data_IF_190372890166
#
_entry.id   IF_190372890166
#
_cell.length_a   1.000
_cell.length_b   1.000
_cell.length_c   1.000
_cell.angle_alpha   90.00
_cell.angle_beta   90.00
_cell.angle_gamma   90.00
#
_symmetry.space_group_name_H-M   'P 1'
#
loop_
_entity.id
_entity.type
_entity.pdbx_description
1 polymer ?
#
# COMPACT_ATOMS: atom_id res chain seq x y z
N UNK A 1 22.94 17.26 -9.67
CA UNK A 1 22.17 16.26 -10.43
C UNK A 1 20.94 15.97 -9.39
N UNK A 2 19.85 16.67 -9.96
CA UNK A 2 18.04 15.87 -9.23
C UNK A 2 17.96 14.61 -9.24
N UNK A 3 17.65 13.41 -8.90
CA UNK A 3 17.19 11.90 -8.44
C UNK A 3 17.06 12.15 -9.95
N UNK A 4 16.11 12.89 -10.20
CA UNK A 4 15.76 12.31 -11.91
C UNK A 4 16.96 12.38 -12.94
N UNK A 5 17.55 13.28 -12.85
CA UNK A 5 18.97 13.11 -14.06
C UNK A 5 19.56 12.18 -13.82
N UNK A 6 19.72 11.66 -12.81
CA UNK A 6 21.13 10.44 -12.09
C UNK A 6 20.36 9.47 -12.78
N UNK A 7 19.03 9.25 -12.53
CA UNK A 7 18.07 8.47 -13.20
C UNK A 7 18.61 8.22 -14.57
N UNK A 8 17.92 8.94 -15.24
CA UNK A 8 17.96 9.16 -16.67
C UNK A 8 19.24 8.61 -17.51
N UNK A 9 20.69 9.11 -16.35
CA UNK A 9 21.94 8.59 -17.05
C UNK A 9 21.83 7.44 -17.09
N UNK A 10 21.55 6.69 -15.94
CA UNK A 10 21.93 5.46 -15.24
C UNK A 10 20.57 4.37 -16.71
N UNK A 11 19.55 4.74 -16.71
CA UNK A 11 18.33 4.08 -17.61
C UNK A 11 19.24 4.08 -19.30
N UNK A 12 20.03 5.47 -19.44
CA UNK A 12 20.50 5.37 -21.14
C UNK A 12 21.47 4.04 -20.74
N UNK A 13 22.15 4.04 -19.56
CA UNK A 13 23.16 2.28 -19.59
C UNK A 13 22.67 1.32 -19.84
N UNK A 14 21.26 1.36 -19.29
CA UNK A 14 20.83 -0.03 -19.34
C UNK A 14 19.78 -0.41 -20.81
N UNK A 15 19.54 0.96 -21.28
CA UNK A 15 18.93 1.12 -22.70
C UNK A 15 19.97 0.88 -24.09
N UNK A 16 21.14 0.74 -23.72
CA UNK A 16 22.20 0.63 -24.83
C UNK A 16 22.72 -0.52 -24.72
N UNK A 17 22.66 -1.41 -23.24
CA UNK A 17 23.11 -3.14 -23.21
C UNK A 17 22.00 -3.84 -23.53
N UNK A 18 20.30 -3.29 -23.45
CA UNK A 18 19.36 -4.31 -24.11
C UNK A 18 19.15 -4.07 -25.39
N UNK A 19 19.66 -2.90 -26.04
CA UNK A 19 19.76 -2.88 -27.86
C UNK A 19 20.62 -3.69 -27.99
N UNK A 20 22.23 -3.77 -27.68
CA UNK A 20 23.29 -4.08 -27.74
C UNK A 20 22.89 -6.04 -27.74
N UNK A 21 21.98 -6.61 -26.64
CA UNK A 21 21.71 -7.68 -26.77
C UNK A 21 20.52 -8.57 -27.83
N UNK A 22 19.76 -7.22 -27.79
CA UNK A 22 19.11 -7.71 -28.78
C UNK A 22 19.33 -7.43 -30.46
N UNK A 23 20.32 -6.56 -30.54
CA UNK A 23 20.60 -7.27 -32.06
C UNK A 23 21.61 -8.07 -31.82
N UNK A 24 22.30 -8.61 -30.80
CA UNK A 24 22.94 -9.78 -30.92
C UNK A 24 22.21 -11.31 -30.65
N UNK A 25 21.04 -10.98 -30.35
CA UNK A 25 20.02 -12.41 -30.50
C UNK A 25 19.70 -12.16 -31.81
N UNK A 26 18.90 -11.41 -32.53
CA UNK A 26 18.53 -10.56 -33.75
C UNK A 26 19.57 -11.57 -34.35
N UNK A 27 21.05 -11.05 -34.40
CA UNK A 27 21.72 -11.68 -35.71
C UNK A 27 22.35 -13.06 -35.52
N UNK A 28 22.66 -13.71 -34.32
CA UNK A 28 22.48 -14.87 -33.72
C UNK A 28 21.47 -16.01 -34.15
N UNK A 29 20.02 -15.23 -34.58
CA UNK A 29 19.09 -15.85 -35.14
C UNK A 29 18.74 -16.61 -36.45
N UNK A 30 19.33 -15.37 -37.39
CA UNK A 30 19.58 -15.27 -38.54
C UNK A 30 20.85 -16.05 -38.43
N UNK A 31 21.91 -15.86 -38.54
CA UNK A 31 22.96 -16.18 -38.72
C UNK A 31 24.07 -16.81 -37.50
N UNK A 32 23.42 -18.06 -37.50
CA UNK A 32 24.58 -19.12 -36.05
C UNK A 32 26.20 -19.15 -35.92
N UNK A 33 26.38 -18.24 -36.79
CA UNK A 33 27.90 -18.45 -36.46
C UNK A 33 28.42 -17.28 -36.02
N UNK A 34 27.22 -16.57 -35.61
CA UNK A 34 27.61 -15.30 -35.26
C UNK A 34 27.15 -15.03 -33.66
N UNK A 35 28.18 -14.48 -32.74
CA UNK A 35 28.19 -15.03 -31.11
C UNK A 35 27.01 -14.81 -30.31
N UNK A 36 26.81 -16.04 -29.32
CA UNK A 36 25.19 -15.47 -28.75
C UNK A 36 25.49 -14.49 -27.79
N UNK A 37 24.52 -13.85 -27.15
CA UNK A 37 24.38 -12.63 -26.48
C UNK A 37 24.98 -12.73 -25.06
N UNK A 38 25.64 -12.35 -24.70
CA UNK A 38 26.59 -11.96 -23.20
C UNK A 38 25.35 -11.50 -21.94
N UNK A 39 24.57 -11.86 -21.15
CA UNK A 39 23.93 -11.30 -21.03
C UNK A 39 24.57 -10.76 -19.50
N UNK A 40 25.44 -11.69 -19.12
CA UNK A 40 26.30 -11.28 -17.70
C UNK A 40 27.20 -9.71 -17.82
N UNK A 41 27.22 -9.02 -18.95
CA UNK A 41 27.95 -7.64 -19.08
C UNK A 41 26.85 -6.83 -18.85
N UNK A 42 25.87 -6.83 -18.01
CA UNK A 42 24.72 -5.89 -17.42
C UNK A 42 25.21 -5.58 -16.10
N UNK A 43 26.38 -6.84 -15.63
CA UNK A 43 26.67 -6.99 -14.34
C UNK A 43 27.86 -5.57 -14.00
N UNK A 44 28.30 -5.22 -15.15
CA UNK A 44 29.33 -4.43 -15.40
C UNK A 44 28.75 -2.63 -15.00
N UNK A 45 27.52 -2.81 -15.67
CA UNK A 45 26.81 -1.49 -15.45
C UNK A 45 25.76 -1.09 -13.97
N UNK A 46 25.64 -2.38 -13.54
CA UNK A 46 25.16 -2.66 -12.11
C UNK A 46 26.01 -2.17 -11.09
N UNK A 47 27.64 -2.46 -11.49
CA UNK A 47 28.87 -2.57 -10.91
C UNK A 47 29.07 -1.05 -10.70
N UNK A 48 29.10 -0.48 -11.55
CA UNK A 48 29.77 0.93 -11.35
C UNK A 48 29.24 1.53 -10.34
N UNK A 49 29.32 2.76 -9.66
CA UNK A 49 28.84 3.50 -8.55
C UNK A 49 27.69 4.04 -8.99
N UNK A 50 26.86 3.88 -9.77
CA UNK A 50 25.53 4.27 -9.84
C UNK A 50 24.20 4.34 -9.13
N UNK A 51 23.97 5.02 -8.28
CA UNK A 51 23.09 5.35 -6.95
C UNK A 51 21.65 5.62 -7.61
N UNK A 52 21.33 5.23 -8.75
CA UNK A 52 19.76 5.45 -9.59
C UNK A 52 18.97 4.18 -8.94
N UNK A 53 17.73 4.46 -8.60
CA UNK A 53 16.93 3.79 -7.73
C UNK A 53 17.10 2.40 -8.76
N UNK A 54 16.66 2.48 -9.92
CA UNK A 54 16.91 0.94 -10.73
C UNK A 54 18.39 -0.10 -10.53
N UNK A 55 19.29 1.00 -10.35
CA UNK A 55 20.63 0.00 -9.63
C UNK A 55 20.64 -0.52 -8.24
N UNK A 56 20.26 0.17 -8.13
CA UNK A 56 19.86 -0.22 -6.19
C UNK A 56 18.85 -1.25 -5.70
N UNK A 57 17.95 -0.79 -6.52
CA UNK A 57 16.84 -2.21 -6.73
C UNK A 57 17.24 -3.20 -6.75
N UNK A 58 17.91 -3.15 -7.84
CA UNK A 58 18.81 -4.73 -8.53
C UNK A 58 19.68 -5.26 -7.73
N UNK A 59 20.56 -4.14 -7.68
CA UNK A 59 21.63 -4.52 -5.95
C UNK A 59 20.91 -5.61 -4.77
N UNK A 60 19.61 -4.82 -4.22
CA UNK A 60 19.86 -5.03 -3.06
C UNK A 60 18.25 -6.48 -2.87
N UNK A 61 17.90 -6.49 -4.22
CA UNK A 61 17.34 -7.67 -4.40
C UNK A 61 18.15 -8.71 -4.73
N UNK A 62 19.57 -8.70 -5.51
CA UNK A 62 20.33 -9.51 -6.18
C UNK A 62 19.60 -10.16 -7.12
N UNK A 63 18.92 -9.72 -8.14
CA UNK A 63 18.95 -9.69 -9.54
C UNK A 63 19.79 -10.65 -10.42
N UNK A 64 19.56 -11.36 -11.03
CA UNK A 64 20.49 -12.47 -11.69
C UNK A 64 20.34 -11.46 -13.39
N UNK A 65 21.13 -11.48 -14.06
CA UNK A 65 21.39 -10.98 -15.48
C UNK A 65 20.10 -11.45 -16.43
N UNK A 66 19.09 -12.42 -16.11
CA UNK A 66 18.08 -13.08 -16.96
C UNK A 66 17.17 -12.07 -16.44
N UNK A 67 17.13 -11.85 -14.86
CA UNK A 67 15.66 -11.09 -14.65
C UNK A 67 16.26 -9.89 -14.94
N UNK A 68 16.75 -9.33 -15.01
CA UNK A 68 17.50 -7.86 -15.37
C UNK A 68 16.80 -7.60 -16.67
N UNK A 69 17.13 -8.67 -17.72
CA UNK A 69 16.72 -8.77 -18.96
C UNK A 69 15.07 -8.55 -19.39
N UNK A 70 14.07 -9.41 -18.12
CA UNK A 70 13.02 -9.29 -18.19
C UNK A 70 12.74 -8.34 -17.44
N UNK A 71 13.20 -7.52 -16.38
CA UNK A 71 13.15 -5.85 -15.94
C UNK A 71 13.22 -5.21 -16.98
N UNK A 72 13.89 -5.25 -17.87
CA UNK A 72 14.15 -3.95 -18.78
C UNK A 72 13.08 -4.14 -19.78
N UNK A 73 12.88 -5.19 -20.30
CA UNK A 73 11.95 -5.81 -21.04
C UNK A 73 10.48 -5.09 -20.69
N UNK A 74 10.05 -5.07 -19.99
CA UNK A 74 8.84 -4.56 -19.25
C UNK A 74 9.22 -3.31 -19.14
N UNK A 75 10.21 -2.45 -18.63
CA UNK A 75 10.33 -1.10 -18.04
C UNK A 75 10.52 -0.20 -19.23
N UNK A 76 11.30 -0.99 -20.41
CA UNK A 76 11.49 0.72 -21.68
C UNK A 76 10.16 0.99 -22.04
N UNK A 77 8.94 0.31 -22.73
CA UNK A 77 7.87 0.82 -23.19
C UNK A 77 7.54 1.99 -22.96
N UNK A 78 7.83 2.47 -21.31
CA UNK A 78 6.92 3.36 -20.48
C UNK A 78 7.68 4.81 -20.60
N UNK A 79 9.08 4.07 -20.75
CA UNK A 79 10.52 4.95 -20.77
C UNK A 79 10.75 5.64 -22.28
N UNK A 80 10.58 4.63 -23.53
CA UNK A 80 10.61 5.31 -25.10
C UNK A 80 10.25 4.46 -25.70
N UNK A 81 8.63 4.14 -25.72
CA UNK A 81 7.82 3.75 -26.65
C UNK A 81 9.03 3.31 -27.64
N UNK A 82 9.17 3.86 -28.47
CA UNK A 82 10.04 3.76 -29.93
C UNK A 82 10.97 2.74 -29.90
N UNK A 83 11.46 2.34 -28.68
CA UNK A 83 12.74 1.59 -28.29
C UNK A 83 13.19 0.53 -29.36
N UNK A 84 12.07 -0.48 -29.06
CA UNK A 84 11.80 -1.70 -29.50
C UNK A 84 11.92 -1.34 -31.44
N UNK A 85 10.89 -0.95 -31.84
CA UNK A 85 10.97 -0.47 -33.36
C UNK A 85 12.32 0.04 -33.63
N UNK A 86 12.98 0.66 -33.26
CA UNK A 86 14.04 1.25 -33.66
C UNK A 86 15.14 0.27 -33.64
N UNK A 87 14.74 -0.63 -32.68
CA UNK A 87 16.43 -1.51 -32.92
C UNK A 87 15.93 -2.90 -33.72
N UNK A 88 14.83 -3.05 -34.54
CA UNK A 88 14.72 -4.01 -35.02
C UNK A 88 14.70 -3.71 -36.04
N UNK A 89 14.06 -2.35 -36.75
CA UNK A 89 13.85 -1.35 -38.11
C UNK A 89 15.56 -1.65 -38.57
N UNK A 90 16.47 -1.57 -37.15
CA UNK A 90 18.07 -1.14 -37.62
C UNK A 90 18.62 -2.30 -38.27
N UNK A 91 18.39 -3.46 -37.46
CA UNK A 91 18.88 -4.94 -38.05
C UNK A 91 18.25 -5.71 -39.14
N UNK A 92 16.92 -5.33 -39.20
CA UNK A 92 16.27 -6.19 -40.40
C UNK A 92 15.78 -5.06 -41.55
N UNK A 93 17.02 -5.34 -42.59
CA UNK A 93 16.61 -4.63 -43.90
C UNK A 93 15.26 -5.25 -44.67
N UNK A 94 14.24 -5.99 -44.63
CA UNK A 94 13.57 -6.58 -44.76
C UNK A 94 12.19 -5.74 -44.14
N UNK A 95 10.77 -5.08 -44.75
CA UNK A 95 9.80 -4.29 -44.08
C UNK A 95 8.94 -6.06 -44.56
N UNK A 96 8.64 -6.48 -42.97
CA UNK A 96 7.38 -7.55 -42.41
C UNK A 96 7.74 -7.92 -41.28
N UNK A 97 6.70 -8.69 -40.69
CA UNK A 97 7.17 -9.00 -39.23
C UNK A 97 7.16 -10.08 -38.95
N UNK A 98 7.63 -10.14 -37.70
CA UNK A 98 8.79 -10.97 -37.32
C UNK A 98 8.37 -11.68 -36.17
N UNK A 99 7.60 -13.12 -36.60
CA UNK A 99 6.61 -13.46 -35.29
C UNK A 99 7.67 -14.38 -34.51
N UNK A 100 8.80 -14.66 -34.40
CA UNK A 100 10.06 -15.35 -33.95
C UNK A 100 10.44 -14.46 -32.55
N UNK A 101 10.75 -12.67 -32.97
CA UNK A 101 10.94 -12.09 -32.29
C UNK A 101 9.54 -11.79 -30.83
N UNK A 102 8.51 -12.60 -31.00
CA UNK A 102 7.14 -12.38 -30.38
C UNK A 102 6.75 -10.87 -30.35
N UNK A 103 6.49 -10.66 -29.40
CA UNK A 103 5.34 -9.10 -28.70
C UNK A 103 4.44 -9.00 -29.63
N UNK A 104 3.28 -7.61 -29.34
CA UNK A 104 2.35 -7.28 -29.82
C UNK A 104 2.35 -5.79 -29.98
N UNK A 105 1.21 -5.20 -30.45
CA UNK A 105 1.27 -3.97 -31.42
C UNK A 105 0.72 -3.34 -30.18
N UNK A 106 0.76 -2.03 -29.63
CA UNK A 106 0.01 -1.26 -29.14
C UNK A 106 -1.36 -0.64 -29.53
N UNK A 107 -2.33 -1.27 -28.53
CA UNK A 107 -4.04 -0.66 -29.35
C UNK A 107 -3.71 1.29 -29.68
N UNK A 108 -3.42 2.11 -28.80
CA UNK A 108 -3.01 3.39 -29.00
C UNK A 108 -1.83 3.83 -29.74
N UNK A 109 -0.61 3.13 -28.68
CA UNK A 109 0.53 3.83 -29.35
C UNK A 109 0.83 3.19 -30.77
N UNK A 110 0.28 1.80 -30.95
CA UNK A 110 1.04 1.01 -32.29
C UNK A 110 1.93 0.88 -32.48
N UNK A 111 2.97 1.04 -31.54
CA UNK A 111 4.20 0.66 -30.86
C UNK A 111 4.62 -0.65 -30.41
N UNK A 112 5.55 -1.79 -30.48
CA UNK A 112 5.95 -2.75 -30.05
C UNK A 112 5.99 -2.65 -28.50
N UNK A 113 5.68 -4.11 -28.51
CA UNK A 113 5.11 -4.04 -26.45
C UNK A 113 5.74 -5.91 -26.31
N UNK A 114 6.74 -5.78 -25.79
CA UNK A 114 6.88 -6.85 -25.41
C UNK A 114 6.20 -7.98 -24.71
N UNK A 115 6.16 -9.18 -25.00
CA UNK A 115 5.43 -10.41 -24.20
C UNK A 115 6.85 -11.47 -23.89
N UNK A 116 5.71 -12.38 -23.61
CA UNK A 116 6.81 -13.55 -22.66
C UNK A 116 7.71 -14.38 -23.40
N UNK A 117 6.75 -14.16 -24.52
CA UNK A 117 7.77 -14.58 -25.93
C UNK A 117 8.95 -13.76 -26.47
N UNK A 118 8.75 -12.85 -26.20
CA UNK A 118 9.76 -12.10 -26.68
C UNK A 118 11.13 -12.14 -25.26
N UNK A 119 10.46 -12.18 -23.54
CA UNK A 119 11.69 -12.43 -23.36
C UNK A 119 12.23 -13.72 -23.69
N UNK A 120 11.52 -14.85 -24.13
CA UNK A 120 11.99 -16.12 -24.25
C UNK A 120 13.08 -15.99 -25.24
N UNK A 121 12.67 -15.56 -26.63
CA UNK A 121 13.74 -14.96 -27.43
C UNK A 121 14.96 -14.48 -27.19
N UNK A 122 14.94 -13.34 -26.54
CA UNK A 122 16.18 -13.23 -25.76
C UNK A 122 16.96 -14.06 -24.79
N UNK A 123 16.17 -14.66 -23.66
CA UNK A 123 16.79 -15.01 -23.25
C UNK A 123 17.48 -16.23 -23.58
N UNK A 124 16.78 -17.27 -24.41
CA UNK A 124 16.94 -18.52 -25.22
C UNK A 124 16.96 -18.74 -26.77
N UNK A 125 16.29 -18.05 -27.11
CA UNK A 125 16.53 -18.06 -28.32
C UNK A 125 15.54 -19.40 -28.71
N UNK A 126 16.62 -20.56 -29.84
CA UNK A 126 15.75 -21.79 -29.80
C UNK A 126 16.34 -23.14 -28.96
N UNK A 127 16.83 -22.40 -28.12
CA UNK A 127 17.54 -23.56 -26.74
C UNK A 127 16.30 -24.03 -25.92
N UNK A 128 16.04 -25.31 -26.55
CA UNK A 128 14.46 -25.65 -25.57
C UNK A 128 14.96 -25.91 -24.19
N UNK A 129 16.01 -26.21 -23.77
CA UNK A 129 17.08 -25.67 -22.62
C UNK A 129 16.50 -25.05 -21.47
N UNK A 130 17.22 -23.97 -22.43
CA UNK A 130 17.11 -22.65 -21.65
C UNK A 130 15.97 -22.36 -21.74
N UNK A 131 15.41 -22.60 -22.58
CA UNK A 131 13.15 -21.91 -22.58
C UNK A 131 12.71 -22.14 -21.51
N UNK A 132 13.07 -23.51 -21.14
CA UNK A 132 12.65 -24.48 -19.77
C UNK A 132 12.63 -23.84 -18.64
N UNK A 133 14.35 -23.31 -18.30
CA UNK A 133 14.88 -22.72 -17.02
C UNK A 133 14.52 -21.04 -17.15
N UNK A 134 14.10 -20.56 -18.50
CA UNK A 134 13.82 -18.88 -18.33
C UNK A 134 12.20 -19.23 -17.85
N UNK A 135 11.58 -20.11 -18.63
CA UNK A 135 9.82 -20.50 -18.22
C UNK A 135 9.58 -20.38 -16.26
N UNK A 136 10.54 -19.93 -15.92
CA UNK A 136 10.75 -20.28 -14.18
C UNK A 136 10.27 -18.85 -13.98
N UNK A 137 11.09 -17.83 -14.62
CA UNK A 137 10.77 -16.35 -14.18
C UNK A 137 9.54 -15.94 -14.26
N UNK A 138 8.55 -16.57 -14.95
CA UNK A 138 7.03 -15.96 -14.81
C UNK A 138 6.19 -17.33 -14.37
N UNK A 139 6.50 -17.89 -13.33
CA UNK A 139 5.92 -18.56 -12.62
C UNK A 139 5.78 -18.15 -11.09
N UNK A 140 4.67 -18.02 -10.68
CA UNK A 140 3.84 -17.91 -9.27
C UNK A 140 4.92 -17.66 -8.10
N UNK A 141 5.22 -18.30 -7.92
CA UNK A 141 6.90 -18.25 -7.10
C UNK A 141 7.90 -17.60 -7.47
N UNK A 142 7.99 -17.36 -8.24
CA UNK A 142 9.79 -16.71 -8.59
C UNK A 142 8.97 -14.87 -8.21
N UNK A 143 10.27 -14.49 -7.71
CA UNK A 143 10.33 -13.02 -7.67
C UNK A 143 9.42 -11.95 -7.90
N UNK A 144 9.28 -11.61 -9.63
CA UNK A 144 8.40 -10.93 -9.94
C UNK A 144 6.73 -11.07 -9.64
N UNK A 145 6.84 -12.34 -9.62
CA UNK A 145 5.20 -12.46 -9.07
C UNK A 145 5.11 -11.96 -7.67
N UNK A 146 5.75 -12.98 -6.65
CA UNK A 146 6.00 -12.59 -5.17
C UNK A 146 5.84 -11.26 -4.48
N UNK A 147 6.56 -9.95 -5.38
CA UNK A 147 6.73 -8.68 -5.25
C UNK A 147 6.05 -7.90 -6.15
N UNK A 148 4.94 -8.62 -6.46
CA UNK A 148 3.80 -7.85 -7.75
C UNK A 148 4.62 -6.59 -8.56
N UNK A 149 6.02 -7.11 -9.53
CA UNK A 149 6.37 -6.61 -9.78
C UNK A 149 6.29 -6.48 -11.72
N UNK A 150 6.45 -7.62 -11.68
CA UNK A 150 6.01 -8.01 -13.42
C UNK A 150 5.26 -8.98 -13.62
N UNK A 151 4.41 -8.95 -14.42
CA UNK A 151 3.34 -10.18 -14.88
C UNK A 151 2.85 -10.25 -16.50
N UNK A 152 2.13 -11.08 -16.86
CA UNK A 152 1.83 -11.37 -18.07
C UNK A 152 0.50 -10.67 -18.24
N UNK A 153 0.50 -10.10 -19.06
CA UNK A 153 -1.33 -10.43 -19.36
C UNK A 153 -1.78 -11.18 -20.06
N UNK A 154 -3.21 -11.49 -19.82
CA UNK A 154 -4.07 -12.56 -20.28
C UNK A 154 -4.24 -11.84 -21.61
N UNK A 155 -3.27 -13.47 -22.52
CA UNK A 155 -4.17 -12.95 -23.89
C UNK A 155 -5.17 -13.33 -24.95
N UNK A 156 -5.45 -12.93 -25.59
CA UNK A 156 -6.65 -13.10 -26.25
C UNK A 156 -7.14 -14.82 -26.44
N UNK A 157 -8.65 -15.25 -26.08
CA UNK A 157 -8.72 -16.65 -26.09
C UNK A 157 -7.94 -17.99 -27.42
N UNK A 158 -7.55 -18.53 -26.75
CA UNK A 158 -6.83 -19.47 -27.69
C UNK A 158 -5.07 -19.68 -27.85
N UNK A 159 -4.59 -18.26 -27.36
CA UNK A 159 -3.48 -17.82 -27.59
C UNK A 159 -2.51 -18.75 -26.18
N UNK A 160 -1.51 -19.20 -26.50
CA UNK A 160 -0.31 -19.41 -25.39
C UNK A 160 -0.36 -18.55 -23.93
N UNK A 161 -0.27 -18.80 -23.30
CA UNK A 161 0.34 -17.81 -21.78
C UNK A 161 0.97 -16.59 -22.13
N UNK A 162 2.39 -17.44 -22.89
CA UNK A 162 3.62 -16.59 -23.20
C UNK A 162 2.61 -15.55 -24.37
N UNK A 163 1.73 -15.69 -25.26
CA UNK A 163 1.45 -14.60 -25.81
C UNK A 163 1.26 -12.86 -25.02
N UNK A 164 1.12 -13.23 -24.14
CA UNK A 164 0.49 -12.20 -22.68
C UNK A 164 1.97 -11.06 -22.82
N UNK A 165 1.11 -9.57 -22.73
CA UNK A 165 2.18 -8.29 -23.15
C UNK A 165 3.00 -8.52 -21.20
N UNK A 166 4.20 -8.44 -21.30
CA UNK A 166 4.82 -8.10 -20.22
C UNK A 166 4.62 -6.88 -19.55
N UNK A 167 4.04 -6.84 -18.22
CA UNK A 167 3.17 -5.58 -17.38
C UNK A 167 4.40 -5.53 -16.59
N UNK A 168 4.53 -4.03 -16.40
CA UNK A 168 5.02 -3.77 -15.04
C UNK A 168 4.29 -2.79 -13.81
N UNK A 169 4.45 -3.00 -12.67
CA UNK A 169 3.57 -2.49 -11.62
C UNK A 169 4.06 -0.88 -11.61
N UNK A 170 3.45 0.18 -11.62
CA UNK A 170 3.49 1.77 -11.96
C UNK A 170 3.80 2.13 -10.90
N UNK A 171 4.07 1.65 -9.67
CA UNK A 171 4.90 2.26 -8.29
C UNK A 171 6.12 1.87 -8.46
N UNK A 172 6.69 1.08 -9.03
CA UNK A 172 8.25 0.47 -9.91
C UNK A 172 8.64 1.56 -10.53
N UNK A 173 7.88 1.50 -12.05
CA UNK A 173 7.97 2.58 -12.50
C UNK A 173 8.18 3.94 -11.90
N UNK A 174 7.62 4.22 -11.05
CA UNK A 174 7.71 6.01 -10.41
C UNK A 174 9.08 5.33 -9.60
N UNK A 175 9.03 4.44 -9.17
CA UNK A 175 10.60 4.37 -8.61
C UNK A 175 11.76 4.83 -9.34
N UNK A 176 11.45 4.16 -10.18
CA UNK A 176 12.97 3.99 -11.54
C UNK A 176 13.05 5.27 -11.66
N UNK A 177 11.74 6.22 -11.93
CA UNK A 177 11.83 7.32 -13.16
C UNK A 177 12.33 8.51 -12.19
N UNK A 178 11.75 8.63 -11.30
CA UNK A 178 11.55 9.71 -9.91
C UNK A 178 12.24 9.82 -8.52
N UNK A 179 12.75 8.22 -8.79
CA UNK A 179 12.93 8.68 -7.32
C UNK A 179 12.61 7.93 -6.07
N UNK A 180 10.84 7.91 -5.72
CA UNK A 180 9.76 8.16 -5.15
C UNK A 180 8.92 7.23 -5.68
N UNK A 181 8.70 6.33 -4.42
CA UNK A 181 7.20 5.68 -4.74
C UNK A 181 6.52 6.59 -4.79
N UNK A 182 5.52 6.54 -5.87
CA UNK A 182 4.19 7.46 -6.04
C UNK A 182 3.30 6.64 -4.96
N UNK A 183 2.76 6.77 -3.59
CA UNK A 183 1.58 6.13 -3.08
C UNK A 183 0.52 5.77 -3.61
N UNK A 184 -0.22 4.92 -3.34
CA UNK A 184 -1.56 5.27 -4.78
C UNK A 184 -2.43 6.05 -4.58
N UNK A 185 -2.96 6.80 -4.79
CA UNK A 185 -3.97 7.58 -4.84
C UNK A 185 -5.55 7.12 -4.87
N UNK A 186 -6.44 7.44 -3.94
CA UNK A 186 -7.93 6.93 -3.92
C UNK A 186 -8.23 6.98 -5.35
N UNK A 187 -8.49 5.85 -5.96
CA UNK A 187 -9.39 5.74 -7.15
C UNK A 187 -10.33 4.81 -7.24
N UNK A 188 -10.93 4.46 -8.54
CA UNK A 188 -11.97 3.36 -8.64
C UNK A 188 -11.55 1.74 -8.51
N UNK A 189 -10.00 1.94 -9.11
CA UNK A 189 -9.45 1.16 -8.91
C UNK A 189 -8.38 0.63 -7.63
N UNK A 190 -8.55 1.34 -6.62
CA UNK A 190 -7.45 1.63 -5.44
C UNK A 190 -8.41 2.32 -4.68
N UNK A 191 -9.24 1.32 -3.79
CA UNK A 191 -10.29 2.10 -2.81
C UNK A 191 -9.96 1.93 -1.21
N UNK A 192 -8.63 2.84 -1.19
CA UNK A 192 -7.69 2.95 -0.06
C UNK A 192 -6.81 4.24 0.00
N UNK A 193 -6.90 4.83 1.07
CA UNK A 193 -5.89 6.42 1.26
C UNK A 193 -4.74 6.04 2.30
N UNK A 194 -3.81 6.17 1.52
CA UNK A 194 -2.85 6.39 2.76
C UNK A 194 -2.96 7.60 3.94
N UNK A 195 -2.81 6.76 4.98
CA UNK A 195 -3.31 7.78 6.17
C UNK A 195 -1.87 8.05 7.00
N UNK A 196 -1.77 9.63 7.36
CA UNK A 196 -0.45 9.73 8.38
C UNK A 196 -0.73 10.73 8.99
N UNK A 197 0.12 11.18 10.31
CA UNK A 197 0.08 12.32 11.44
C UNK A 197 1.64 12.57 11.75
N UNK A 198 1.43 14.05 11.79
CA UNK A 198 2.08 14.56 12.31
C UNK A 198 2.90 14.49 13.84
N UNK A 199 1.63 13.99 14.71
CA UNK A 199 1.83 13.58 15.94
C UNK A 199 2.38 12.51 16.18
N UNK A 200 3.18 11.87 17.45
CA UNK A 200 3.98 11.31 18.01
C UNK A 200 3.52 10.31 19.00
N UNK A 201 3.50 9.33 19.99
CA UNK A 201 3.41 8.40 20.56
C UNK A 201 3.27 9.28 21.93
N UNK A 202 3.46 10.35 22.27
CA UNK A 202 3.58 11.52 22.94
C UNK A 202 2.49 12.39 23.16
N UNK A 203 1.72 12.38 21.90
CA UNK A 203 0.54 12.73 21.52
C UNK A 203 -1.11 12.28 21.70
N UNK A 204 -0.23 10.95 22.12
CA UNK A 204 -1.26 9.76 21.87
C UNK A 204 -1.68 9.38 24.18
N UNK A 205 -2.92 10.06 24.13
CA UNK A 205 -3.17 9.81 25.55
C UNK A 205 -3.82 8.21 25.53
N UNK A 206 -3.85 7.65 26.07
CA UNK A 206 -4.34 6.74 26.33
C UNK A 206 -4.53 5.67 27.57
N UNK A 207 -5.43 4.74 28.36
CA UNK A 207 -5.05 3.99 29.23
C UNK A 207 -3.73 2.70 29.50
N UNK A 208 -3.46 2.86 30.04
CA UNK A 208 -2.17 2.09 30.11
C UNK A 208 -2.50 0.07 29.53
N UNK A 209 -3.44 -0.15 30.01
CA UNK A 209 -4.09 -1.21 29.32
C UNK A 209 -4.18 -0.98 27.75
N UNK A 210 -4.54 -0.11 27.30
CA UNK A 210 -4.72 0.32 25.57
C UNK A 210 -2.91 0.32 25.20
N UNK A 211 -2.41 0.45 25.97
CA UNK A 211 -1.22 0.77 25.54
C UNK A 211 0.34 -0.35 25.48
N UNK A 212 -0.26 -1.31 26.59
CA UNK A 212 0.53 -2.66 26.22
C UNK A 212 -0.29 -3.67 25.03
N UNK A 213 -1.46 -3.20 25.06
CA UNK A 213 -1.81 -4.28 23.91
C UNK A 213 -1.88 -3.49 22.33
N UNK A 214 -1.41 -2.16 22.38
CA UNK A 214 -1.12 -1.77 21.38
C UNK A 214 0.64 -2.04 20.80
N UNK A 215 1.49 -2.09 22.32
CA UNK A 215 3.14 -2.64 22.20
C UNK A 215 2.80 -4.26 21.91
N UNK A 216 2.28 -5.02 22.57
CA UNK A 216 2.09 -6.37 21.95
C UNK A 216 1.76 -6.20 20.40
N UNK A 217 1.25 -5.51 19.23
CA UNK A 217 1.00 -5.59 17.90
C UNK A 217 2.28 -5.02 17.41
N UNK A 218 3.03 -4.43 18.11
CA UNK A 218 4.38 -3.45 17.63
C UNK A 218 5.35 -4.70 17.56
N UNK A 219 5.85 -5.47 18.51
CA UNK A 219 5.80 -6.38 19.04
C UNK A 219 6.15 -7.75 17.63
N UNK A 220 4.31 -8.16 17.55
CA UNK A 220 4.34 -8.50 16.23
C UNK A 220 4.83 -8.29 15.33
N UNK A 221 4.38 -7.12 15.05
CA UNK A 221 5.48 -6.38 13.43
C UNK A 221 6.39 -6.66 13.66
N UNK A 222 7.58 -6.51 14.47
CA UNK A 222 8.86 -6.45 14.98
C UNK A 222 9.59 -7.54 14.47
N UNK A 223 8.74 -8.72 15.21
CA UNK A 223 9.30 -10.10 15.74
C UNK A 223 8.88 -11.12 14.38
N UNK A 224 7.64 -11.20 13.87
CA UNK A 224 6.94 -11.74 13.16
C UNK A 224 7.72 -12.52 11.74
N UNK A 225 8.71 -12.38 11.29
CA UNK A 225 9.90 -13.11 10.43
C UNK A 225 10.75 -13.51 10.79
N UNK A 226 11.01 -13.52 12.46
CA UNK A 226 11.86 -14.10 13.14
C UNK A 226 10.91 -15.54 13.45
N UNK A 227 9.91 -15.30 14.20
CA UNK A 227 9.30 -15.78 14.81
C UNK A 227 8.51 -17.42 13.37
N UNK A 228 8.14 -16.81 12.26
CA UNK A 228 7.80 -17.63 11.33
C UNK A 228 8.86 -18.18 10.66
N UNK A 229 9.83 -17.23 10.46
CA UNK A 229 10.93 -18.16 9.69
C UNK A 229 12.40 -18.88 10.42
N UNK A 230 12.60 -18.53 11.46
CA UNK A 230 13.60 -18.98 12.35
C UNK A 230 12.82 -19.83 13.21
N UNK A 231 12.02 -19.47 13.74
CA UNK A 231 11.29 -20.62 15.13
C UNK A 231 10.72 -21.50 13.90
N UNK A 232 10.38 -21.42 12.64
CA UNK A 232 9.29 -22.44 12.08
C UNK A 232 7.85 -22.31 12.58
N UNK A 233 7.40 -21.76 13.18
CA UNK A 233 5.87 -21.38 13.56
C UNK A 233 5.23 -21.33 12.38
N UNK A 234 5.19 -21.66 11.32
CA UNK A 234 4.32 -21.39 10.44
C UNK A 234 3.56 -22.60 9.84
N UNK A 235 3.93 -24.28 10.36
CA UNK A 235 3.17 -25.24 10.87
C UNK A 235 1.95 -25.34 11.41
N UNK A 236 1.85 -24.42 12.63
CA UNK A 236 0.97 -23.88 13.26
C UNK A 236 0.26 -22.45 13.97
N UNK A 237 0.85 -21.64 12.90
CA UNK A 237 0.29 -20.08 13.01
C UNK A 237 -0.42 -19.76 11.11
N UNK A 238 -1.25 -19.43 11.06
CA UNK A 238 -1.92 -18.79 9.92
C UNK A 238 -0.98 -17.76 10.05
N UNK A 239 -0.09 -16.95 8.54
CA UNK A 239 0.29 -15.78 8.42
C UNK A 239 -0.77 -14.78 8.68
N UNK A 240 -0.06 -13.70 8.70
CA UNK A 240 -0.93 -12.68 9.45
C UNK A 240 -1.41 -12.13 10.63
N UNK A 241 -1.89 -11.01 10.73
CA UNK A 241 -2.04 -10.57 12.06
C UNK A 241 -3.57 -9.35 12.30
N UNK A 242 -4.58 -9.85 12.95
CA UNK A 242 -5.91 -8.65 12.82
C UNK A 242 -6.41 -8.54 14.10
N UNK A 243 -6.49 -7.40 14.32
CA UNK A 243 -6.59 -6.64 15.64
C UNK A 243 -8.36 -5.70 15.13
N UNK A 244 -8.84 -6.18 16.10
CA UNK A 244 -10.06 -5.20 16.57
C UNK A 244 -9.95 -4.42 17.23
N UNK A 245 -9.92 -2.69 16.98
CA UNK A 245 -10.47 -1.27 17.81
C UNK A 245 -11.99 -1.05 18.19
N UNK A 246 -12.29 -1.23 19.04
CA UNK A 246 -13.29 -0.80 19.64
C UNK A 246 -13.43 0.45 20.66
N UNK A 247 -14.61 1.09 20.30
CA UNK A 247 -14.84 2.30 21.29
C UNK A 247 -15.49 3.52 20.59
N UNK A 248 -16.14 4.86 21.59
CA UNK A 248 -16.55 5.31 21.00
C UNK A 248 -16.31 5.85 20.17
N UNK A 249 -16.26 6.59 18.91
CA UNK A 249 -15.96 7.97 17.98
C UNK A 249 -15.05 8.77 18.68
N UNK A 250 -14.30 9.01 17.93
CA UNK A 250 -13.30 10.30 18.77
C UNK A 250 -12.06 9.74 20.09
N UNK A 251 -12.37 8.46 20.00
CA UNK A 251 -11.30 7.82 21.18
C UNK A 251 -9.77 7.86 20.91
N UNK A 252 -9.44 8.09 19.57
CA UNK A 252 -8.02 8.14 18.77
C UNK A 252 -7.71 6.63 18.23
N UNK A 253 -8.36 5.36 18.08
CA UNK A 253 -8.56 4.30 17.35
C UNK A 253 -8.19 4.46 15.33
N UNK A 254 -7.96 5.56 14.93
CA UNK A 254 -7.28 6.22 13.70
C UNK A 254 -6.16 6.39 13.59
N UNK A 255 -5.90 7.13 14.68
CA UNK A 255 -4.54 8.25 15.21
C UNK A 255 -3.56 7.12 15.99
N UNK A 256 -4.07 6.16 17.16
CA UNK A 256 -2.94 4.61 17.33
C UNK A 256 -2.56 3.89 16.07
N UNK A 257 -3.37 4.22 14.93
CA UNK A 257 -3.16 3.01 13.99
C UNK A 257 -2.08 4.06 13.03
N UNK A 258 -2.16 5.01 12.87
CA UNK A 258 -1.13 6.38 12.44
C UNK A 258 -0.16 5.55 13.24
N UNK A 259 0.17 5.89 14.65
CA UNK A 259 1.63 5.80 14.84
C UNK A 259 2.10 5.05 15.58
N UNK A 260 1.28 4.09 15.27
CA UNK A 260 1.49 2.39 15.03
C UNK A 260 2.59 2.30 13.74
N UNK A 261 2.47 2.71 12.85
CA UNK A 261 2.55 2.88 11.50
C UNK A 261 3.83 3.25 11.22
N UNK A 262 3.96 4.58 11.98
CA UNK A 262 4.98 5.99 11.86
C UNK A 262 6.18 4.93 13.02
N UNK A 263 5.69 4.21 14.27
CA UNK A 263 6.98 3.55 15.07
C UNK A 263 7.05 1.87 14.55
N UNK A 264 6.59 1.23 13.14
CA UNK A 264 7.03 0.52 13.07
C UNK A 264 7.57 0.78 11.32
N UNK A 265 7.78 1.49 11.13
CA UNK A 265 8.39 2.61 9.66
C UNK A 265 6.98 1.73 8.53
N UNK A 266 6.11 1.45 8.66
CA UNK A 266 4.92 0.82 8.07
C UNK A 266 4.13 1.79 7.53
N UNK A 267 3.57 1.53 6.16
CA UNK A 267 2.67 2.67 5.98
C UNK A 267 1.09 2.47 6.36
N UNK A 268 0.65 3.06 6.46
CA UNK A 268 -1.24 2.95 6.81
C UNK A 268 -2.15 3.51 5.94
N UNK A 269 -2.72 2.43 5.04
CA UNK A 269 -4.00 2.53 4.05
C UNK A 269 -5.16 2.68 4.79
N UNK A 270 -5.94 3.52 4.94
CA UNK A 270 -7.16 3.47 5.10
C UNK A 270 -8.26 3.09 4.29
N UNK A 271 -8.71 1.80 4.26
CA UNK A 271 -10.07 1.48 3.72
C UNK A 271 -11.07 1.88 3.97
N UNK A 272 -11.67 2.79 3.49
CA UNK A 272 -13.73 3.02 3.55
C UNK A 272 -14.51 1.92 3.08
N UNK A 273 -15.03 1.23 3.77
CA UNK A 273 -15.67 0.25 3.39
C UNK A 273 -17.36 0.76 2.28
N UNK A 274 -17.71 2.05 3.10
CA UNK A 274 -18.73 2.46 2.71
C UNK A 274 -18.78 1.99 0.66
N UNK A 275 -17.48 2.66 0.49
CA UNK A 275 -17.01 3.37 -1.13
C UNK A 275 -17.04 1.42 -1.97
N UNK A 276 -16.51 0.57 -1.13
CA UNK A 276 -16.53 -1.10 -1.02
C UNK A 276 -17.77 -1.38 -1.57
N UNK A 277 -18.65 -1.51 -0.57
CA UNK A 277 -20.18 -2.14 -0.62
C UNK A 277 -21.14 -1.56 -1.56
N UNK A 278 -20.93 -0.29 -2.12
CA UNK A 278 -21.36 0.77 -3.10
C UNK A 278 -21.64 0.68 -4.59
N UNK A 279 -20.96 0.39 -4.89
CA UNK A 279 -20.66 0.16 -6.45
C UNK A 279 -19.90 -0.80 -7.37
N UNK A 280 -21.03 -1.69 -7.90
CA UNK A 280 -21.02 -2.85 -8.67
C UNK A 280 -20.26 -3.87 -8.37
N UNK A 281 -21.49 -5.06 -8.27
CA UNK A 281 -21.32 -6.03 -8.20
C UNK A 281 -20.04 -6.82 -9.00
N UNK A 282 -19.45 -7.25 -8.56
CA UNK A 282 -17.83 -7.56 -9.49
C UNK A 282 -17.21 -6.66 -9.22
N UNK A 283 -16.68 -5.58 -9.64
CA UNK A 283 -16.22 -4.83 -9.84
C UNK A 283 -15.14 -4.57 -8.63
N UNK A 284 -16.01 -4.29 -7.35
CA UNK A 284 -15.30 -4.35 -6.00
C UNK A 284 -14.59 -5.62 -5.50
N UNK A 285 -14.82 -6.89 -6.04
CA UNK A 285 -14.10 -8.11 -5.69
C UNK A 285 -12.65 -8.18 -6.24
N UNK A 286 -12.96 -7.58 -7.50
CA UNK A 286 -11.58 -7.27 -8.56
C UNK A 286 -10.43 -6.37 -7.39
N UNK A 287 -11.19 -4.94 -7.63
CA UNK A 287 -10.10 -4.15 -7.25
C UNK A 287 -9.51 -4.21 -5.69
N UNK A 288 -10.68 -5.48 -4.47
CA UNK A 288 -10.37 -5.62 -3.20
C UNK A 288 -8.95 -6.60 -3.46
N UNK A 289 -9.16 -7.50 -4.47
CA UNK A 289 -8.05 -8.17 -5.02
C UNK A 289 -7.10 -7.49 -4.76
N UNK A 290 -6.83 -6.64 -5.90
CA UNK A 290 -5.49 -6.10 -6.27
C UNK A 290 -4.70 -4.95 -5.01
N UNK A 291 -6.28 -4.56 -3.86
CA UNK A 291 -5.47 -3.51 -3.11
C UNK A 291 -5.03 -4.86 -2.07
N UNK A 292 -5.08 -6.03 -2.00
CA UNK A 292 -4.68 -7.32 -1.19
C UNK A 292 -3.51 -7.83 -1.25
N UNK A 293 -3.46 -7.88 -2.58
CA UNK A 293 -2.10 -8.42 -3.60
C UNK A 293 -0.74 -7.16 -3.84
N UNK A 294 -1.01 -6.14 -3.48
CA UNK A 294 -0.65 -4.65 -3.64
C UNK A 294 -0.15 -4.79 -1.90
N UNK A 295 -0.82 -4.66 -1.25
CA UNK A 295 -0.29 -4.58 0.51
C UNK A 295 0.79 -6.04 0.99
N UNK A 296 0.14 -7.44 -0.20
CA UNK A 296 0.97 -8.18 0.63
C UNK A 296 2.53 -8.23 -0.06
N UNK A 297 3.31 -7.37 -0.97
CA UNK A 297 4.30 -7.37 -1.14
C UNK A 297 5.33 -5.95 -0.40
N UNK A 298 4.51 -5.06 0.36
CA UNK A 298 5.16 -3.80 0.87
C UNK A 298 4.64 -3.44 2.28
N UNK A 299 4.27 -4.74 2.80
CA UNK A 299 4.12 -4.85 4.31
C UNK A 299 3.27 -3.73 5.35
N UNK A 300 2.09 -3.05 4.32
CA UNK A 300 1.35 -2.10 4.99
C UNK A 300 0.36 -2.79 5.63
N UNK A 301 -0.30 -1.89 6.70
CA UNK A 301 -1.06 -2.08 7.61
C UNK A 301 -2.40 -1.59 7.21
N UNK A 302 -3.22 -2.57 6.49
CA UNK A 302 -4.53 -2.40 5.84
C UNK A 302 -5.72 -2.00 7.61
N UNK A 303 -5.81 -0.73 7.22
CA UNK A 303 -6.64 0.18 8.54
C UNK A 303 -8.33 0.38 7.77
N UNK A 304 -9.02 -0.86 8.02
CA UNK A 304 -10.77 -0.56 8.02
C UNK A 304 -11.14 0.16 8.92
N UNK A 305 -11.72 1.17 8.59
CA UNK A 305 -12.83 1.81 9.54
C UNK A 305 -14.21 1.85 9.45
N UNK A 306 -14.81 2.08 10.18
CA UNK A 306 -16.69 1.65 10.30
C UNK A 306 -17.14 0.21 9.57
N UNK A 307 -16.07 -0.72 10.72
CA UNK A 307 -16.50 -2.48 10.60
C UNK A 307 -17.96 -2.61 10.96
N UNK A 308 -18.45 -1.30 11.80
CA UNK A 308 -19.91 -2.21 12.22
C UNK A 308 -21.12 -1.58 11.11
N UNK A 309 -20.59 -1.20 9.77
CA UNK A 309 -21.51 -1.34 8.92
C UNK A 309 -21.53 -2.28 8.33
N UNK A 310 -20.77 -3.32 7.89
CA UNK A 310 -20.57 -4.48 7.56
C UNK A 310 -20.72 -5.58 8.44
N UNK A 311 -20.77 -5.37 10.01
CA UNK A 311 -20.76 -6.66 10.73
C UNK A 311 -21.70 -6.58 11.52
N UNK A 312 -22.98 -5.38 11.69
CA UNK A 312 -23.70 -5.59 12.17
C UNK A 312 -24.90 -6.77 12.08
N UNK A 313 -25.14 -6.93 13.12
CA UNK A 313 -26.44 -8.03 13.49
C UNK A 313 -27.16 -8.06 12.14
N UNK A 314 -26.78 -9.46 11.72
CA UNK A 314 -27.86 -9.54 10.24
C UNK A 314 -28.97 -9.64 10.49
N UNK A 315 -29.50 -8.65 10.09
CA UNK A 315 -31.25 -8.37 9.82
C UNK A 315 -31.84 -9.96 9.05
N UNK A 316 -32.54 -10.32 9.43
CA UNK A 316 -33.24 -11.34 9.43
C UNK A 316 -33.20 -11.16 7.61
N UNK A 317 -32.71 -12.14 6.69
CA UNK A 317 -33.21 -12.20 5.52
C UNK A 317 -34.27 -12.10 4.78
N UNK A 318 -34.71 -11.22 4.19
CA UNK A 318 -36.41 -10.68 3.66
C UNK A 318 -35.63 -10.55 2.22
N UNK A 319 -34.56 -9.77 1.88
CA UNK A 319 -34.87 -9.29 -0.40
C UNK A 319 -33.37 -10.01 -0.53
N UNK A 320 -33.66 -10.28 -1.63
CA UNK A 320 -32.75 -10.94 -2.64
C UNK A 320 -31.39 -10.26 -2.54
N UNK A 321 -31.35 -8.71 -2.37
CA UNK A 321 -30.00 -7.79 -2.21
C UNK A 321 -29.54 -8.49 -1.22
N UNK A 322 -30.15 -8.39 0.10
CA UNK A 322 -29.55 -9.20 1.51
C UNK A 322 -28.43 -10.75 1.19
N UNK A 323 -28.77 -10.93 0.39
CA UNK A 323 -28.10 -12.36 0.14
C UNK A 323 -26.48 -11.86 -0.52
N UNK A 324 -26.56 -10.95 -1.86
CA UNK A 324 -25.96 -10.26 -2.47
C UNK A 324 -24.48 -9.76 -1.53
N UNK A 325 -25.14 -8.79 -0.43
CA UNK A 325 -24.47 -8.37 0.45
C UNK A 325 -23.72 -9.11 1.55
N UNK A 326 -24.04 -10.04 1.95
CA UNK A 326 -23.34 -11.07 2.92
C UNK A 326 -22.59 -12.35 2.35
N UNK A 327 -22.62 -12.34 1.04
CA UNK A 327 -21.76 -13.08 -0.09
C UNK A 327 -20.05 -12.00 -0.03
N UNK A 328 -20.34 -10.66 -0.32
CA UNK A 328 -19.33 -9.46 -0.32
C UNK A 328 -18.75 -9.86 0.47
N UNK A 329 -19.24 -9.59 2.17
CA UNK A 329 -18.59 -9.55 3.55
C UNK A 329 -18.07 -10.75 3.55
N UNK A 330 -18.34 -12.01 2.85
CA UNK A 330 -17.77 -12.65 3.66
C UNK A 330 -16.53 -12.97 2.60
N UNK A 331 -16.42 -12.86 1.01
CA UNK A 331 -15.33 -12.65 0.48
C UNK A 331 -14.66 -11.63 1.01
N UNK A 332 -14.60 -10.64 1.57
CA UNK A 332 -13.85 -9.45 2.02
C UNK A 332 -12.93 -10.31 3.39
N UNK A 333 -14.00 -10.51 4.00
CA UNK A 333 -13.67 -11.93 5.64
C UNK A 333 -12.41 -12.72 5.10
N UNK A 334 -12.75 -13.13 3.81
CA UNK A 334 -11.88 -14.52 3.48
C UNK A 334 -10.30 -13.65 3.21
N UNK A 335 -10.61 -12.79 2.54
CA UNK A 335 -9.11 -11.89 1.89
C UNK A 335 -8.49 -11.12 3.63
N UNK A 336 -9.23 -10.68 4.34
CA UNK A 336 -8.77 -10.25 5.56
C UNK A 336 -8.05 -11.56 6.70
N UNK A 337 -8.16 -12.39 6.75
CA UNK A 337 -8.01 -13.68 7.16
C UNK A 337 -7.08 -14.69 6.31
N UNK A 338 -6.59 -14.06 4.82
CA UNK A 338 -5.83 -14.90 4.00
C UNK A 338 -4.45 -14.26 3.98
N UNK A 339 -4.59 -12.45 4.48
CA UNK A 339 -3.91 -11.48 3.66
C UNK A 339 -2.32 -11.65 4.96
N UNK A 340 -1.12 -11.55 4.63
CA UNK A 340 -0.09 -11.85 5.43
C UNK A 340 0.24 -11.05 6.56
N UNK A 341 -0.12 -9.53 6.14
CA UNK A 341 0.34 -8.27 7.02
C UNK A 341 -0.37 -8.37 8.32
N UNK A 342 -0.58 -6.87 8.53
CA UNK A 342 -1.31 -6.51 9.50
C UNK A 342 -2.69 -5.81 9.61
N UNK A 343 -3.76 -6.34 9.85
CA UNK A 343 -4.86 -5.54 9.24
C UNK A 343 -5.91 -5.26 10.95
N UNK A 344 -5.81 -3.88 10.83
CA UNK A 344 -6.93 -3.14 12.18
C UNK A 344 -7.97 -3.14 11.17
N UNK A 345 -8.91 -3.27 12.44
CA UNK A 345 -10.30 -3.23 11.96
C UNK A 345 -10.63 -2.82 13.19
N UNK A 346 -11.65 -1.16 12.76
CA UNK A 346 -12.70 0.05 13.66
C UNK A 346 -13.71 0.11 14.19
N UNK A 347 -14.45 -0.30 14.59
CA UNK A 347 -15.67 -0.09 15.17
C UNK A 347 -16.29 0.87 16.65
N UNK A 348 -16.94 1.55 16.10
CA UNK A 348 -17.87 2.33 17.04
C UNK A 348 -18.65 1.32 18.42
N UNK A 349 -19.09 -0.15 17.76
CA UNK A 349 -20.11 -0.51 18.41
C UNK A 349 -19.95 -2.11 18.00
N UNK A 350 -18.48 -2.51 19.49
CA UNK A 350 -18.76 -4.50 19.78
C UNK A 350 -19.63 -5.13 19.73
N UNK A 351 -20.77 -4.48 20.04
CA UNK A 351 -22.01 -5.53 20.61
C UNK A 351 -22.90 -5.76 19.38
N UNK A 352 -22.05 -5.13 18.46
CA UNK A 352 -23.04 -5.30 16.91
C UNK A 352 -22.37 -6.65 16.19
N UNK A 353 -20.94 -6.71 16.56
CA UNK A 353 -20.69 -7.46 16.08
C UNK A 353 -21.12 -9.29 16.45
N UNK A 354 -20.70 -10.21 15.41
CA UNK A 354 -21.12 -11.53 15.86
C UNK A 354 -19.85 -11.98 16.69
N UNK A 355 -20.11 -12.98 18.06
CA UNK A 355 -19.37 -13.54 18.81
C UNK A 355 -17.99 -14.18 18.05
N UNK A 356 -18.67 -15.29 17.00
CA UNK A 356 -17.77 -16.17 15.92
C UNK A 356 -17.17 -15.11 15.19
N UNK A 357 -17.52 -13.75 14.79
CA UNK A 357 -16.53 -12.85 14.19
C UNK A 357 -14.93 -12.54 14.31
N UNK A 358 -15.57 -12.04 16.17
CA UNK A 358 -14.78 -11.87 17.33
C UNK A 358 -13.79 -12.72 17.62
N UNK A 359 -13.71 -14.20 17.64
CA UNK A 359 -12.81 -15.37 17.46
C UNK A 359 -11.70 -15.10 17.14
N UNK A 360 -11.95 -14.60 15.55
CA UNK A 360 -10.98 -14.85 14.28
C UNK A 360 -9.94 -13.94 14.09
N UNK A 361 -10.02 -12.53 15.82
CA UNK A 361 -9.40 -11.64 15.73
C UNK A 361 -8.05 -12.16 16.72
N UNK A 362 -6.69 -11.90 16.56
CA UNK A 362 -5.86 -12.06 17.77
C UNK A 362 -5.64 -11.09 19.06
N UNK A 363 -6.19 -10.11 18.58
CA UNK A 363 -6.62 -8.86 19.60
C UNK A 363 -7.62 -8.09 19.34
N UNK A 364 -8.19 -7.76 20.52
CA UNK A 364 -9.59 -7.24 20.28
C UNK A 364 -9.20 -5.80 21.53
N UNK A 365 -8.62 -4.82 21.60
CA UNK A 365 -8.14 -3.64 21.73
C UNK A 365 -9.50 -2.34 22.20
N UNK A 366 -9.77 -2.15 23.31
CA UNK A 366 -10.78 -1.49 23.62
C UNK A 366 -10.08 -0.31 24.16
N UNK A 367 -10.62 1.20 23.26
CA UNK A 367 -10.35 2.30 23.66
C UNK A 367 -11.63 3.35 23.93
N UNK A 368 -11.27 3.42 25.62
CA UNK A 368 -12.45 3.72 26.08
C UNK A 368 -12.42 5.21 26.03
N UNK A 369 -13.36 5.86 27.04
CA UNK A 369 -13.61 7.80 27.27
C UNK A 369 -12.35 7.98 28.32
N UNK A 370 -11.33 8.38 27.90
CA UNK A 370 -10.54 9.26 28.37
C UNK A 370 -10.88 9.80 29.90
N UNK A 371 -10.29 9.52 30.76
CA UNK A 371 -10.22 9.77 31.98
C UNK A 371 -9.99 11.02 32.87
N UNK A 372 -10.44 11.87 33.51
CA UNK A 372 -10.13 13.13 33.86
C UNK A 372 -8.79 13.72 33.62
N UNK A 373 -8.23 12.27 34.18
CA UNK A 373 -6.54 13.06 34.01
C UNK A 373 -5.49 12.69 32.92
N UNK A 374 -6.33 12.00 32.21
CA UNK A 374 -6.13 11.79 30.54
C UNK A 374 -6.52 12.63 29.75
N UNK A 375 -8.02 13.46 30.24
CA UNK A 375 -8.10 14.58 29.25
C UNK A 375 -7.25 15.71 29.65
N UNK A 376 -6.79 16.08 31.05
CA UNK A 376 -6.06 17.06 31.13
C UNK A 376 -4.65 16.95 30.26
N UNK A 377 -3.98 16.39 30.67
CA UNK A 377 -3.28 15.18 29.52
C UNK A 377 -3.44 16.19 27.92
N UNK A 378 -4.66 15.49 27.33
CA UNK A 378 -5.20 15.76 26.13
C UNK A 378 -5.38 17.31 26.32
N UNK A 379 -6.22 18.13 26.36
CA UNK A 379 -6.42 19.73 27.20
C UNK A 379 -4.66 20.47 27.07
N UNK A 380 -4.15 19.91 27.83
CA UNK A 380 -2.52 20.68 27.71
C UNK A 380 -2.12 20.18 26.60
N UNK A 381 -2.10 19.22 25.98
CA UNK A 381 -1.61 19.42 24.36
C UNK A 381 -2.04 20.08 23.27
N UNK A 382 -3.22 19.66 23.25
CA UNK A 382 -4.20 20.39 22.37
C UNK A 382 -3.75 21.67 22.12
N UNK A 383 -3.75 22.22 22.77
CA UNK A 383 -3.12 23.96 22.50
C UNK A 383 -2.25 24.33 22.09
N UNK A 384 -2.36 25.42 20.87
CA UNK A 384 -1.06 25.14 20.27
C UNK A 384 0.41 26.21 21.13
N UNK A 385 1.60 26.17 20.55
CA UNK A 385 2.31 26.36 21.28
C UNK A 385 3.00 27.86 20.27
N UNK A 386 2.02 28.67 20.37
CA UNK A 386 1.80 30.25 20.08
C UNK A 386 2.40 31.18 21.20
N UNK A 387 3.58 32.12 20.67
CA UNK A 387 4.37 33.10 21.25
C UNK A 387 3.11 34.01 21.60
N UNK A 388 2.96 34.47 23.15
CA UNK A 388 1.70 35.46 23.23
C UNK A 388 0.53 34.80 23.58
N UNK A 389 0.28 33.69 23.31
CA UNK A 389 -0.74 33.04 23.54
C UNK A 389 -1.06 32.93 24.90
N UNK A 390 -2.63 33.65 25.40
CA UNK A 390 -2.53 33.15 26.93
C UNK A 390 -4.11 31.84 27.20
N UNK A 391 -3.71 30.72 27.39
CA UNK A 391 -4.21 29.55 27.58
C UNK A 391 -4.70 30.00 29.53
N UNK A 392 -5.96 29.34 29.49
CA UNK A 392 -6.38 28.88 30.96
C UNK A 392 -5.44 28.04 31.92
N UNK A 393 -5.10 28.41 33.06
CA UNK A 393 -3.81 27.60 33.96
C UNK A 393 -4.89 26.10 33.90
N UNK A 394 -3.62 25.69 35.01
CA UNK A 394 -3.59 24.27 34.93
C UNK A 394 -4.59 24.03 35.71
N UNK A 395 -5.29 24.30 36.68
CA UNK A 395 -5.98 24.45 38.12
C UNK A 395 -7.37 24.30 36.93
N UNK A 396 -7.67 25.15 36.00
CA UNK A 396 -8.86 25.43 35.40
C UNK A 396 -9.04 24.53 34.19
N UNK A 397 -7.92 24.15 33.81
CA UNK A 397 -8.02 23.01 32.41
C UNK A 397 -8.55 21.20 33.37
N UNK A 398 -7.79 21.23 34.33
CA UNK A 398 -8.01 20.42 35.37
C UNK A 398 -10.05 20.58 36.17
N UNK A 399 -10.34 20.92 36.16
CA UNK A 399 -11.99 21.70 36.53
C UNK A 399 -12.59 21.28 35.63
N UNK A 400 -12.46 21.70 34.32
CA UNK A 400 -12.74 21.14 32.96
C UNK A 400 -12.92 19.65 32.86
N UNK A 401 -11.64 19.25 32.40
CA UNK A 401 -11.31 17.95 32.17
C UNK A 401 -11.87 16.95 33.59
N UNK A 402 -12.27 17.58 34.78
CA UNK A 402 -13.47 16.51 35.79
C UNK A 402 -14.76 16.65 35.54
N UNK A 403 -15.00 17.82 34.70
CA UNK A 403 -16.52 18.47 35.00
C UNK A 403 -17.13 17.81 33.58
N UNK A 404 -16.48 17.78 32.66
CA UNK A 404 -16.98 17.00 31.18
C UNK A 404 -16.44 16.04 30.44
N UNK A 405 -16.86 14.92 30.49
CA UNK A 405 -16.68 14.02 29.55
C UNK A 405 -17.07 13.83 27.88
N UNK A 406 -15.80 14.47 27.57
CA UNK A 406 -15.55 14.59 26.19
C UNK A 406 -14.38 13.61 25.69
N UNK A 407 -14.49 13.39 24.29
CA UNK A 407 -13.74 12.43 24.04
C UNK A 407 -12.20 13.52 22.97
N UNK A 408 -11.58 12.45 22.98
CA UNK A 408 -9.82 13.20 22.97
C UNK A 408 -10.91 14.07 21.43
N UNK A 409 -11.17 13.65 20.48
CA UNK A 409 -11.49 14.43 19.03
C UNK A 409 -12.52 15.78 19.90
N UNK A 410 -13.22 15.51 20.71
CA UNK A 410 -14.40 16.50 20.92
C UNK A 410 -13.27 17.26 21.50
N UNK A 411 -12.45 17.11 22.28
CA UNK A 411 -11.05 18.43 22.61
C UNK A 411 -10.55 19.17 21.74
N UNK A 412 -10.17 18.16 20.61
CA UNK A 412 -9.59 19.05 19.83
C UNK A 412 -10.37 20.09 18.65
N UNK A 413 -11.42 19.30 18.52
CA UNK A 413 -12.88 20.77 18.17
C UNK A 413 -13.03 21.68 19.01
N UNK A 414 -12.99 21.48 20.18
CA UNK A 414 -13.25 22.81 21.20
C UNK A 414 -11.96 23.91 21.02
N UNK A 415 -10.57 23.00 21.29
CA UNK A 415 -9.65 24.01 21.03
C UNK A 415 -9.50 24.78 19.79
N UNK A 416 -10.14 24.23 18.45
CA UNK A 416 -9.91 24.69 16.73
C UNK A 416 -11.01 26.24 17.10
N UNK A 417 -12.22 25.77 17.70
CA UNK A 417 -13.01 27.13 17.57
C UNK A 417 -12.68 28.03 18.67
N UNK A 418 -12.38 27.77 19.45
CA UNK A 418 -11.81 28.65 20.29
C UNK A 418 -10.47 29.12 19.96
N UNK A 419 -9.72 29.19 18.99
CA UNK A 419 -8.80 29.26 18.54
C UNK A 419 -9.91 30.13 17.11
N UNK A 420 -10.39 29.85 16.41
CA UNK A 420 -10.89 30.44 15.19
C UNK A 420 -11.59 31.77 16.34
N UNK A 421 -12.23 31.49 17.51
CA UNK A 421 -12.94 32.72 17.87
C UNK A 421 -11.98 33.56 18.22
N UNK A 422 -10.92 33.29 19.08
CA UNK A 422 -9.70 34.42 19.31
C UNK A 422 -9.25 34.75 18.75
N UNK A 423 -8.60 34.46 17.37
CA UNK A 423 -8.62 34.78 15.48
C UNK A 423 -9.65 36.31 15.49
N UNK A 424 -10.63 35.83 14.89
CA UNK A 424 -11.83 36.29 14.87
C UNK A 424 -11.79 38.16 15.70
N UNK A 425 -11.75 37.57 17.26
CA UNK A 425 -11.53 38.67 17.84
C UNK A 425 -10.42 39.85 17.39
N UNK A 426 -9.43 39.14 17.16
CA UNK A 426 -8.34 39.46 16.84
C UNK A 426 -7.78 39.82 18.65
N UNK A 427 -7.81 39.07 19.55
CA UNK A 427 -7.27 38.71 20.56
C UNK A 427 -6.57 37.07 20.83
N UNK A 428 -5.59 37.28 21.73
CA UNK A 428 -4.66 35.93 21.79
C UNK A 428 -4.60 35.85 23.57
N UNK A 429 -6.16 35.60 23.43
CA UNK A 429 -6.76 34.92 25.11
C UNK A 429 -7.84 34.07 25.00
N UNK A 430 -7.44 32.99 25.28
CA UNK A 430 -8.34 31.81 25.67
C UNK A 430 -9.64 31.54 26.55
N UNK A 431 -10.34 32.30 26.96
CA UNK A 431 -10.96 32.15 28.12
C UNK A 431 -11.35 30.52 28.69
N UNK A 432 -11.59 30.53 30.15
CA UNK A 432 -13.13 29.77 30.44
C UNK A 432 -14.38 29.61 29.24
N UNK A 433 -14.69 30.77 30.02
CA UNK A 433 -15.95 31.07 29.45
C UNK A 433 -15.94 30.67 27.35
N UNK A 434 -14.93 31.08 26.74
CA UNK A 434 -15.01 30.22 25.31
C UNK A 434 -14.77 28.99 25.08
N UNK A 435 -13.78 28.14 26.09
CA UNK A 435 -14.28 26.62 26.15
C UNK A 435 -14.93 25.91 26.64
N UNK A 436 -16.06 26.85 27.31
CA UNK A 436 -17.16 26.20 28.35
C UNK A 436 -18.29 26.52 27.26
N UNK A 437 -18.17 27.60 26.50
CA UNK A 437 -19.18 27.92 25.41
C UNK A 437 -18.78 26.53 23.54
N UNK A 438 -17.59 26.41 23.70
CA UNK A 438 -17.22 25.62 22.84
C UNK A 438 -17.50 23.81 22.97
N UNK A 439 -18.00 23.28 24.55
CA UNK A 439 -17.65 22.26 25.10
C UNK A 439 -19.38 21.84 24.73
N UNK A 440 -20.06 23.24 25.15
CA UNK A 440 -21.53 22.87 24.98
C UNK A 440 -22.11 22.76 23.38
N UNK A 441 -21.45 23.68 22.72
CA UNK A 441 -21.49 23.05 21.22
C UNK A 441 -21.36 21.69 21.10
N UNK A 442 -20.39 21.31 21.09
CA UNK A 442 -19.69 19.81 20.88
C UNK A 442 -20.54 18.78 21.54
N UNK A 443 -21.20 19.40 22.78
CA UNK A 443 -22.38 18.12 23.08
C UNK A 443 -23.29 18.49 22.49
N UNK A 444 -24.29 19.34 22.36
CA UNK A 444 -25.06 19.86 21.30
C UNK A 444 -25.00 18.70 20.09
N UNK A 445 -24.18 19.09 19.33
CA UNK A 445 -23.52 18.37 18.02
C UNK A 445 -23.84 16.84 18.22
N UNK A 446 -23.19 16.25 19.44
CA UNK A 446 -23.36 14.88 19.62
C UNK A 446 -24.90 14.28 20.49
N UNK A 447 -25.36 15.38 20.68
CA UNK A 447 -26.99 15.38 21.05
C UNK A 447 -26.95 14.86 22.62
N UNK A 448 -26.28 15.21 23.11
CA UNK A 448 -25.95 15.40 25.20
C UNK A 448 -26.58 16.23 25.35
N UNK A 449 -26.71 16.34 26.55
CA UNK A 449 -26.92 17.19 27.60
C UNK A 449 -25.77 17.63 28.25
N UNK A 450 -25.65 19.06 27.87
CA UNK A 450 -24.75 19.80 29.66
C UNK A 450 -24.53 19.85 30.74
#
# INVERSE_FOLDING_TARGET
MTSSEKNALAVSQYLNFLADIFRQRINHTFDPASPSPILSDVRKIVSVKDDSELSVFIRANHLSPEEIVVLLLAFVPHVQPEFFDSVINQQLSQSGDFPQIGGTRGKQSRGFLPTGETALFILAGNNLHKRFDSLALFGSEHFFARKNLIWLDQPEAGEPPLSGKLMMAGDYLELFVHGKFLRPQISMDFPAEYITTELTENDLVLPEQTINELKELENWIRYHDVMMEQWSMKRWLKPGYRALFHGLPGTGKTLAAMILGKKTGREVFRIDLSMVVSKFIGETEKNLSQLFERAKSKEWILFFDEADALFGKRTNIRDAHDKYANQEVSYLLQRIENHDGLVILASNFKSNIDDAFIRRFQSVIYFPLPRPEERFSIWRKAFPVVKNLQIPDERQLMEIARKYEISGAGIVNVVQFCCIEALADNSMQITYERIKAGIEREFQKEGKVF
#
